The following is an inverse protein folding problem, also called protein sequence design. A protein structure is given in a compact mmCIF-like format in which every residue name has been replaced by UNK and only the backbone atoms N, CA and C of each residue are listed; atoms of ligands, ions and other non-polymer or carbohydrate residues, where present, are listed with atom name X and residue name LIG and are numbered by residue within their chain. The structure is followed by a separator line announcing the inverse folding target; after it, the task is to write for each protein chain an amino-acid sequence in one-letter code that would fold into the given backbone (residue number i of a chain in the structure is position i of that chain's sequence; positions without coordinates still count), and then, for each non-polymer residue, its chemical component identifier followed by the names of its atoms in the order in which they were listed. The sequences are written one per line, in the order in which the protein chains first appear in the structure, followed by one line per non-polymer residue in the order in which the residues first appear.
data_IF_721095776809
#
_entry.id   IF_721095776809
#
_cell.length_a   1.000
_cell.length_b   1.000
_cell.length_c   1.000
_cell.angle_alpha   90.00
_cell.angle_beta   90.00
_cell.angle_gamma   90.00
#
_symmetry.space_group_name_H-M   'P 1'
#
loop_
_entity.id
_entity.type
_entity.pdbx_description
1 polymer ?
#
# COMPACT_ATOMS: atom_id res chain seq x y z
N UNK A 1 -40.89 3.99 -15.31
CA UNK A 1 -39.75 5.33 -15.25
C UNK A 1 -38.39 4.55 -15.16
N UNK A 2 -37.48 4.97 -16.70
CA UNK A 2 -36.56 4.09 -16.48
C UNK A 2 -35.22 5.36 -16.30
N UNK A 3 -34.48 5.12 -15.34
CA UNK A 3 -33.23 5.93 -14.77
C UNK A 3 -32.72 5.92 -15.98
N UNK A 4 -32.40 7.03 -16.30
CA UNK A 4 -31.46 7.24 -17.68
C UNK A 4 -29.94 7.51 -16.83
N UNK A 5 -29.13 6.57 -16.76
CA UNK A 5 -28.21 6.30 -16.71
C UNK A 5 -27.15 7.37 -17.06
N UNK A 6 -27.02 8.70 -16.86
CA UNK A 6 -26.07 9.88 -17.62
C UNK A 6 -24.50 9.26 -17.01
N UNK A 7 -24.48 8.97 -17.81
CA UNK A 7 -22.62 8.85 -18.33
C UNK A 7 -21.85 9.82 -17.61
N UNK A 8 -21.08 9.61 -16.35
CA UNK A 8 -20.14 10.58 -15.85
C UNK A 8 -19.41 10.93 -16.75
N UNK A 9 -19.01 12.45 -17.07
CA UNK A 9 -18.08 13.00 -17.34
C UNK A 9 -16.21 12.43 -16.95
N UNK A 10 -15.49 12.17 -17.69
CA UNK A 10 -14.23 12.15 -17.30
C UNK A 10 -13.38 12.52 -16.22
N UNK A 11 -13.78 14.16 -16.21
CA UNK A 11 -13.64 14.60 -14.96
C UNK A 11 -13.95 14.84 -13.55
N UNK A 12 -15.47 13.84 -14.02
CA UNK A 12 -16.19 13.93 -12.64
C UNK A 12 -15.66 12.33 -12.48
N UNK A 13 -15.15 11.56 -12.85
CA UNK A 13 -14.77 9.65 -12.89
C UNK A 13 -13.16 10.02 -11.97
N UNK A 14 -12.57 11.04 -12.06
CA UNK A 14 -10.84 11.63 -11.91
C UNK A 14 -11.49 12.15 -10.45
N UNK A 15 -12.24 13.34 -10.46
CA UNK A 15 -12.61 13.77 -8.86
C UNK A 15 -13.20 12.60 -8.05
N UNK A 16 -13.92 11.77 -8.48
CA UNK A 16 -14.62 10.52 -7.70
C UNK A 16 -13.33 9.80 -7.17
N UNK A 17 -12.65 9.33 -7.91
CA UNK A 17 -11.67 8.58 -7.59
C UNK A 17 -10.32 9.19 -6.40
N UNK A 18 -9.78 10.63 -7.12
CA UNK A 18 -9.54 11.18 -5.30
C UNK A 18 -10.24 11.36 -4.13
N UNK A 19 -11.71 11.52 -4.33
CA UNK A 19 -12.15 11.36 -3.21
C UNK A 19 -12.26 10.13 -2.34
N UNK A 20 -12.78 9.21 -3.47
CA UNK A 20 -12.09 7.71 -2.52
C UNK A 20 -10.82 7.26 -2.35
N UNK A 21 -9.59 7.96 -3.22
CA UNK A 21 -8.09 7.91 -2.28
C UNK A 21 -8.34 8.51 -1.05
N UNK A 22 -8.54 9.75 -0.71
CA UNK A 22 -8.68 10.32 0.30
C UNK A 22 -9.84 9.55 1.59
N UNK A 23 -10.85 8.99 1.53
CA UNK A 23 -10.88 7.85 2.20
C UNK A 23 -10.76 6.54 2.52
N UNK A 24 -9.99 6.35 1.64
CA UNK A 24 -8.93 4.70 1.70
C UNK A 24 -7.99 5.08 2.44
N UNK A 25 -7.01 6.09 2.03
CA UNK A 25 -6.03 6.28 2.75
C UNK A 25 -6.45 6.87 4.26
N UNK A 26 -7.31 7.77 4.28
CA UNK A 26 -7.68 8.30 6.29
C UNK A 26 -8.46 6.80 6.91
N UNK A 27 -8.75 5.94 6.50
CA UNK A 27 -9.24 4.73 6.43
C UNK A 27 -7.68 3.64 7.08
N UNK A 28 -6.91 3.77 5.98
CA UNK A 28 -5.48 3.57 6.48
C UNK A 28 -4.96 3.73 7.44
N UNK A 29 -4.64 4.72 7.38
CA UNK A 29 -4.47 5.44 8.87
C UNK A 29 -4.90 5.45 9.92
N UNK A 30 -6.21 5.25 10.38
CA UNK A 30 -6.80 4.72 11.13
C UNK A 30 -6.38 3.25 11.95
N UNK A 31 -6.53 2.08 10.70
CA UNK A 31 -5.69 1.05 10.92
C UNK A 31 -4.32 0.94 11.36
N UNK A 32 -3.19 1.21 10.76
CA UNK A 32 -1.91 1.68 10.96
C UNK A 32 -2.28 2.25 12.67
N UNK A 33 -2.77 2.94 13.16
CA UNK A 33 -2.37 3.50 13.88
C UNK A 33 -3.41 3.04 15.81
N UNK A 34 -3.95 2.53 15.26
CA UNK A 34 -5.46 1.85 16.43
C UNK A 34 -5.68 0.91 16.41
N UNK A 35 -5.20 0.02 15.67
CA UNK A 35 -5.40 -1.72 15.81
C UNK A 35 -3.95 -2.04 15.84
N UNK A 36 -4.15 -3.94 16.46
CA UNK A 36 -3.22 -3.99 16.76
C UNK A 36 -2.71 -4.99 15.68
N UNK A 37 -1.39 -4.84 14.82
CA UNK A 37 -0.87 -4.87 13.78
C UNK A 37 -0.18 -6.42 13.58
N UNK A 38 -0.13 -6.60 15.31
CA UNK A 38 0.32 -7.96 15.42
C UNK A 38 -0.44 -9.18 15.37
N UNK A 39 -1.43 -8.58 14.85
CA UNK A 39 -2.91 -9.88 14.59
C UNK A 39 -3.05 -9.89 13.27
N UNK A 40 -2.66 -11.16 12.75
CA UNK A 40 -2.70 -11.53 11.14
C UNK A 40 -4.13 -11.75 10.89
N UNK A 41 -5.68 -11.11 11.25
CA UNK A 41 -6.46 -10.89 9.93
C UNK A 41 -6.18 -9.38 10.12
N UNK A 42 -6.18 -8.48 11.18
CA UNK A 42 -5.79 -7.17 10.76
C UNK A 42 -4.80 -7.01 10.16
N UNK A 43 -3.43 -7.81 10.16
CA UNK A 43 -2.79 -7.54 8.63
C UNK A 43 -3.31 -7.71 7.51
N UNK A 44 -3.92 -8.51 7.29
CA UNK A 44 -4.67 -8.97 5.96
C UNK A 44 -5.78 -8.19 5.66
N UNK A 45 -6.64 -7.74 6.72
CA UNK A 45 -7.21 -6.62 6.04
C UNK A 45 -6.35 -5.22 5.63
N UNK A 46 -5.46 -4.82 6.51
CA UNK A 46 -4.62 -4.14 6.10
C UNK A 46 -3.98 -4.27 5.13
N UNK A 47 -3.71 -4.69 4.71
CA UNK A 47 -2.60 -5.08 3.56
C UNK A 47 -3.31 -5.25 2.69
N UNK A 48 -4.58 -5.93 2.69
CA UNK A 48 -5.82 -4.95 1.29
C UNK A 48 -6.05 -3.50 1.28
N UNK A 49 -6.63 -3.07 2.21
CA UNK A 49 -6.48 -1.98 2.12
C UNK A 49 -5.64 -0.81 1.59
N UNK A 50 -4.15 -1.86 1.74
CA UNK A 50 -2.92 -0.89 0.99
C UNK A 50 -2.87 -1.22 -0.45
N UNK A 51 -3.21 -2.32 -0.80
CA UNK A 51 -3.64 -2.92 -2.36
C UNK A 51 -4.64 -2.08 -3.73
N UNK A 52 -5.52 -1.78 -2.62
CA UNK A 52 -6.81 -1.18 -3.58
C UNK A 52 -6.37 0.45 -3.56
N UNK A 53 -5.76 1.28 -2.21
CA UNK A 53 -5.08 2.34 -2.46
C UNK A 53 -4.04 2.20 -3.94
N UNK A 54 -3.44 0.99 -3.84
CA UNK A 54 -2.28 1.38 -4.63
C UNK A 54 -2.60 1.31 -5.94
N UNK A 55 -3.84 0.32 -6.55
CA UNK A 55 -4.65 0.31 -7.59
C UNK A 55 -5.29 1.08 -8.24
N UNK A 56 -5.96 1.79 -7.20
CA UNK A 56 -6.30 3.54 -7.33
C UNK A 56 -5.29 4.88 -7.60
N UNK A 57 -4.41 4.37 -7.15
CA UNK A 57 -2.83 5.41 -7.68
C UNK A 57 -2.70 5.41 -8.86
N UNK A 58 -2.52 3.97 -9.55
CA UNK A 58 -1.66 3.34 -10.19
C UNK A 58 -2.83 3.62 -11.58
N UNK A 59 -4.02 3.13 -11.78
CA UNK A 59 -5.36 4.25 -12.65
C UNK A 59 -5.16 5.79 -13.02
N UNK A 60 -5.05 6.30 -11.88
CA UNK A 60 -5.30 7.54 -11.69
C UNK A 60 -3.94 8.76 -12.35
N UNK A 61 -2.77 7.88 -11.98
CA UNK A 61 -1.32 8.04 -12.29
C UNK A 61 -1.49 8.19 -14.24
N UNK A 62 -1.98 7.48 -14.77
CA UNK A 62 -2.05 7.11 -16.44
C UNK A 62 -2.57 8.41 -17.02
N UNK A 63 -3.78 8.88 -16.05
CA UNK A 63 -4.54 10.24 -16.78
C UNK A 63 -3.77 11.51 -16.22
N UNK A 64 -2.70 11.53 -14.97
CA UNK A 64 -2.32 12.84 -14.32
C UNK A 64 -1.68 13.81 -15.11
N UNK A 65 -1.67 13.49 -16.23
CA UNK A 65 -0.53 14.36 -17.04
C UNK A 65 -2.08 15.36 -17.62
N UNK A 66 -2.99 14.72 -17.75
CA UNK A 66 -4.03 15.40 -18.50
C UNK A 66 -4.46 16.26 -17.96
N UNK A 67 -4.36 16.63 -15.83
CA UNK A 67 -4.96 17.10 -15.11
C UNK A 67 -4.38 18.81 -15.15
N UNK A 68 -5.09 19.55 -14.43
CA UNK A 68 -4.43 20.74 -14.16
C UNK A 68 -3.23 20.50 -13.31
N UNK A 69 -2.87 22.15 -12.86
CA UNK A 69 -1.40 21.63 -11.86
C UNK A 69 -2.24 22.07 -10.10
N UNK A 70 -3.33 22.08 -10.19
CA UNK A 70 -3.97 22.32 -8.83
C UNK A 70 -4.28 20.59 -8.36
N UNK A 71 -5.10 19.63 -9.24
CA UNK A 71 -4.91 18.42 -9.14
C UNK A 71 -3.90 17.38 -9.10
N UNK A 72 -2.85 17.94 -9.80
CA UNK A 72 -1.74 17.51 -9.67
C UNK A 72 -1.13 17.15 -8.50
N UNK A 73 -1.10 18.75 -7.79
CA UNK A 73 -1.01 19.13 -6.69
C UNK A 73 -1.49 18.67 -5.67
N UNK A 74 -2.81 17.41 -5.59
CA UNK A 74 -3.85 17.12 -4.77
C UNK A 74 -3.02 15.32 -4.96
N UNK A 75 -3.13 15.18 -6.04
CA UNK A 75 -2.80 13.33 -6.09
C UNK A 75 -0.91 13.57 -5.33
N UNK A 76 -0.15 14.13 -5.56
CA UNK A 76 0.99 14.35 -5.09
C UNK A 76 0.85 14.38 -3.26
N UNK A 77 0.01 15.13 -3.05
CA UNK A 77 0.06 15.48 -1.25
C UNK A 77 -0.67 14.23 -0.55
N UNK A 78 -1.37 13.36 -1.89
CA UNK A 78 -2.32 12.33 -1.55
C UNK A 78 -1.07 11.45 -1.16
N UNK A 79 -0.05 10.57 -2.21
CA UNK A 79 0.35 10.22 -2.33
C UNK A 79 1.53 10.35 -1.21
N UNK A 80 2.34 11.60 -0.76
CA UNK A 80 3.18 11.98 0.08
C UNK A 80 2.34 11.10 1.40
N UNK A 81 1.17 11.63 1.86
CA UNK A 81 0.55 10.90 2.98
C UNK A 81 0.25 9.54 2.81
N UNK A 82 -0.02 8.61 2.02
CA UNK A 82 0.38 7.23 1.93
C UNK A 82 1.41 6.72 1.95
N UNK A 83 2.61 7.36 1.14
CA UNK A 83 3.55 6.54 1.63
C UNK A 83 4.40 6.69 3.12
N UNK A 84 3.98 8.16 3.74
CA UNK A 84 4.57 8.26 5.43
C UNK A 84 3.77 7.26 6.05
N UNK A 85 2.61 6.93 5.73
CA UNK A 85 1.86 6.13 6.69
C UNK A 85 2.34 4.55 6.00
N UNK A 86 2.40 3.99 5.13
CA UNK A 86 2.68 3.08 4.44
C UNK A 86 4.38 2.39 5.26
N UNK A 87 5.30 3.20 4.91
CA UNK A 87 6.54 3.13 5.47
C UNK A 87 6.27 2.94 7.17
N UNK A 88 5.06 3.74 7.86
CA UNK A 88 4.93 2.95 9.47
C UNK A 88 4.48 1.48 9.94
N UNK A 89 3.71 1.41 8.73
CA UNK A 89 2.92 0.02 8.84
C UNK A 89 3.43 -1.08 8.48
N UNK A 90 4.66 -0.79 7.43
CA UNK A 90 5.89 -1.83 6.89
C UNK A 90 6.70 -2.26 7.46
N UNK A 91 6.93 -1.07 8.62
CA UNK A 91 8.06 -1.36 9.45
C UNK A 91 7.92 -1.92 10.85
N UNK A 92 6.60 -1.59 11.56
CA UNK A 92 5.59 -2.54 12.23
C UNK A 92 5.23 -3.97 12.22
N UNK A 93 4.20 -3.81 10.96
CA UNK A 93 3.60 -5.46 10.48
C UNK A 93 4.17 -6.31 9.88
N UNK A 94 5.74 -6.01 9.20
CA UNK A 94 5.92 -6.73 8.12
C UNK A 94 7.24 -7.81 9.03
N UNK A 95 7.78 -7.21 10.37
CA UNK A 95 8.24 -8.36 11.03
C UNK A 95 7.62 -9.40 11.99
N UNK A 96 6.46 -8.67 12.43
CA UNK A 96 5.14 -9.72 13.13
C UNK A 96 4.86 -10.54 12.27
N UNK A 97 4.15 -10.11 11.56
CA UNK A 97 4.03 -11.13 9.87
C UNK A 97 4.84 -12.02 9.69
N UNK A 98 6.12 -11.93 9.86
CA UNK A 98 7.28 -12.87 8.99
C UNK A 98 7.29 -13.67 10.14
N UNK A 99 7.51 -13.21 11.73
CA UNK A 99 7.50 -14.31 12.74
C UNK A 99 6.70 -15.16 12.97
N UNK A 100 5.20 -14.66 12.39
CA UNK A 100 3.80 -15.83 13.07
C UNK A 100 3.76 -16.55 12.44
N UNK A 101 4.12 -16.17 10.63
CA UNK A 101 3.64 -17.15 9.54
C UNK A 101 4.96 -18.10 9.11
N UNK A 102 6.40 -17.69 9.41
CA UNK A 102 7.43 -18.67 9.04
C UNK A 102 8.20 -18.76 10.49
N UNK A 103 7.79 -19.27 11.40
CA UNK A 103 8.26 -18.93 12.59
C UNK A 103 9.89 -18.77 12.67
N UNK A 104 10.24 -17.11 11.73
CA UNK A 104 11.35 -16.50 11.82
C UNK A 104 11.53 -15.71 12.84
N UNK A 105 13.07 -15.93 13.54
CA UNK A 105 13.18 -14.81 14.43
C UNK A 105 13.57 -13.52 14.29
N UNK A 106 12.98 -12.15 14.94
CA UNK A 106 12.64 -10.74 14.16
C UNK A 106 14.38 -10.73 13.89
N UNK A 107 15.82 -11.03 14.47
CA UNK A 107 16.88 -10.82 14.20
C UNK A 107 17.28 -11.32 12.90
N UNK A 108 16.69 -12.49 12.53
CA UNK A 108 17.02 -13.35 11.13
C UNK A 108 16.17 -11.81 9.57
N UNK A 109 15.09 -10.83 10.22
CA UNK A 109 14.56 -10.53 9.08
C UNK A 109 14.78 -9.97 8.17
N UNK A 110 15.98 -9.15 8.77
CA UNK A 110 16.83 -8.10 7.99
C UNK A 110 18.09 -8.71 7.36
N UNK A 111 18.51 -10.52 7.79
CA UNK A 111 18.73 -11.03 6.88
C UNK A 111 17.76 -11.73 5.37
N UNK A 112 16.96 -11.51 5.06
CA UNK A 112 16.19 -11.89 4.36
C UNK A 112 16.12 -10.83 3.25
N UNK A 113 16.19 -9.33 3.64
CA UNK A 113 16.30 -8.58 2.19
C UNK A 113 18.15 -8.88 1.89
N UNK A 114 18.76 -9.11 2.11
CA UNK A 114 20.55 -9.54 1.98
C UNK A 114 20.07 -11.26 0.82
N UNK A 115 19.18 -12.24 1.37
CA UNK A 115 18.80 -12.86 0.89
C UNK A 115 18.12 -13.19 -0.84
N UNK A 116 17.21 -12.39 -0.48
CA UNK A 116 16.27 -12.30 -1.43
C UNK A 116 16.93 -11.69 -2.26
N UNK A 117 17.82 -10.13 -2.41
CA UNK A 117 19.25 -9.93 -2.98
C UNK A 117 19.55 -10.59 -3.69
N UNK A 118 20.52 -12.23 -2.87
CA UNK A 118 21.24 -13.05 -3.87
C UNK A 118 20.83 -13.35 -4.62
N UNK A 119 19.08 -14.29 -4.42
CA UNK A 119 18.43 -14.80 -5.45
C UNK A 119 18.46 -14.04 -6.28
N UNK A 120 17.75 -12.51 -6.69
CA UNK A 120 18.28 -12.08 -7.69
C UNK A 120 18.94 -11.96 -8.21
N UNK A 121 20.20 -11.91 -8.00
CA UNK A 121 21.92 -11.33 -8.25
C UNK A 121 22.44 -13.24 -8.75
N UNK A 122 21.28 -14.19 -8.14
CA UNK A 122 22.43 -15.50 -8.61
C UNK A 122 23.83 -16.08 -7.92
N UNK A 123 23.38 -15.13 -6.43
CA UNK A 123 24.52 -15.65 -5.73
C UNK A 123 24.05 -17.07 -5.34
N UNK A 124 25.13 -18.13 -5.22
CA UNK A 124 24.61 -19.05 -4.53
C UNK A 124 25.19 -18.70 -3.37
N UNK A 125 23.88 -18.88 -2.54
CA UNK A 125 23.20 -18.45 -1.11
C UNK A 125 23.73 -20.39 -0.35
N UNK A 126 25.11 -20.89 -0.72
CA UNK A 126 25.05 -21.92 0.59
C UNK A 126 24.69 -21.89 1.97
N UNK A 127 23.69 -22.96 2.23
CA UNK A 127 23.24 -22.59 3.64
C UNK A 127 24.54 -23.26 4.44
N UNK A 128 25.27 -22.75 4.97
CA UNK A 128 26.18 -23.17 6.32
C UNK A 128 26.14 -22.31 6.90
N UNK A 129 25.27 -22.15 7.78
CA UNK A 129 25.11 -21.67 9.29
C UNK A 129 24.37 -22.68 10.24
N UNK A 130 24.95 -23.39 10.16
CA UNK A 130 24.82 -24.14 11.75
C UNK A 130 26.53 -23.70 12.11
#
# INVERSE_FOLDING_TARGET
MARSHKKLRPQDVYFNREKKLNRLINRFMKFVFHRNLNDLDIYDETNRLRLDIKMNFDIQSSELHLQSRRRRFVYYDQLAKFKAVYSIWKTRSYPAFITMVFDLPVHLINSLEWFYKGLKMHYVVDYSIF
#
